data_IF_240219926407
#
_entry.id   IF_240219926407
#
_cell.length_a   1.000
_cell.length_b   1.000
_cell.length_c   1.000
_cell.angle_alpha   90.00
_cell.angle_beta   90.00
_cell.angle_gamma   90.00
#
_symmetry.space_group_name_H-M   'P 1'
#
loop_
_entity.id
_entity.type
_entity.pdbx_description
1 polymer ?
#
# COMPACT_ATOMS: atom_id res chain seq x y z
N UNK A 1 -3.72 -21.32 13.99
CA UNK A 1 -4.38 -19.90 14.08
C UNK A 1 -6.08 -19.73 13.68
N UNK A 2 -6.47 -20.83 12.48
CA UNK A 2 -7.48 -20.34 12.02
C UNK A 2 -8.90 -21.09 12.99
N UNK A 3 -8.29 -21.08 13.97
CA UNK A 3 -9.60 -22.17 14.79
C UNK A 3 -9.59 -21.54 16.56
N UNK A 4 -8.83 -19.88 16.82
CA UNK A 4 -8.77 -19.48 17.69
C UNK A 4 -10.02 -19.06 17.98
N UNK A 5 -10.64 -18.19 19.18
CA UNK A 5 -11.30 -16.98 19.40
C UNK A 5 -11.41 -15.41 18.61
N UNK A 6 -9.64 -15.80 18.61
CA UNK A 6 -9.33 -14.52 17.48
C UNK A 6 -9.14 -14.88 16.31
N UNK A 7 -9.99 -15.00 15.74
CA UNK A 7 -9.65 -15.53 13.87
C UNK A 7 -9.84 -14.35 13.14
N UNK A 8 -8.42 -14.29 12.55
CA UNK A 8 -7.63 -13.46 11.62
C UNK A 8 -8.58 -13.08 11.10
N UNK A 9 -8.89 -11.41 10.72
CA UNK A 9 -9.89 -10.99 9.40
C UNK A 9 -9.25 -10.70 7.92
N UNK A 10 -7.88 -10.38 8.05
CA UNK A 10 -7.31 -10.19 7.00
C UNK A 10 -5.49 -10.48 7.30
N UNK A 11 -5.10 -11.18 5.60
CA UNK A 11 -3.70 -11.29 5.58
C UNK A 11 -3.24 -10.23 4.67
N UNK A 12 -1.60 -9.87 5.22
CA UNK A 12 -0.72 -9.09 4.39
C UNK A 12 0.20 -9.97 4.05
N UNK A 13 0.55 -9.80 2.66
CA UNK A 13 1.74 -10.88 2.05
C UNK A 13 2.60 -9.36 1.91
N UNK A 14 3.67 -8.88 2.60
CA UNK A 14 4.79 -7.64 2.80
C UNK A 14 6.50 -8.07 3.27
N UNK A 15 6.36 -9.25 2.71
CA UNK A 15 7.92 -9.83 3.26
C UNK A 15 8.99 -9.54 1.63
N UNK A 16 9.77 -8.63 1.81
CA UNK A 16 10.68 -8.87 0.84
C UNK A 16 9.93 -8.05 -0.74
N UNK A 17 10.42 -8.88 -2.18
CA UNK A 17 9.57 -8.88 -2.68
C UNK A 17 8.77 -10.10 -3.44
N UNK A 18 7.37 -10.23 -2.60
CA UNK A 18 6.85 -11.70 -3.51
C UNK A 18 6.99 -12.15 -4.63
N UNK A 19 7.01 -11.33 -5.10
CA UNK A 19 7.14 -11.69 -6.95
C UNK A 19 8.09 -12.61 -6.88
N UNK A 20 9.16 -12.92 -6.43
CA UNK A 20 10.76 -13.12 -6.51
C UNK A 20 10.11 -14.63 -6.10
N UNK A 21 9.53 -14.86 -5.56
CA UNK A 21 8.80 -16.52 -5.20
C UNK A 21 7.22 -16.94 -5.25
N UNK A 22 6.91 -16.10 -6.18
CA UNK A 22 5.11 -15.27 -6.66
C UNK A 22 4.80 -17.37 -7.08
N UNK A 23 5.25 -18.52 -7.42
CA UNK A 23 4.72 -19.67 -7.10
C UNK A 23 4.29 -20.19 -6.02
N UNK A 24 5.03 -19.79 -4.51
CA UNK A 24 4.35 -19.99 -3.37
C UNK A 24 3.00 -19.73 -3.21
N UNK A 25 2.81 -18.25 -3.56
CA UNK A 25 1.59 -17.79 -3.26
C UNK A 25 0.53 -18.89 -3.77
N UNK A 26 -0.14 -19.02 -4.88
CA UNK A 26 -1.48 -19.85 -5.60
C UNK A 26 -2.29 -20.37 -4.53
N UNK A 27 -1.32 -21.29 -3.86
CA UNK A 27 -2.00 -22.40 -2.99
C UNK A 27 -2.31 -21.67 -1.60
N UNK A 28 -1.33 -20.78 -1.07
CA UNK A 28 -1.73 -20.08 0.12
C UNK A 28 -2.89 -19.52 0.19
N UNK A 29 -2.73 -18.70 -0.78
CA UNK A 29 -4.23 -17.51 -1.25
C UNK A 29 -5.37 -18.35 -1.63
N UNK A 30 -5.57 -19.58 -1.92
CA UNK A 30 -6.60 -20.64 -2.17
C UNK A 30 -6.96 -21.16 -0.49
N UNK A 31 -6.01 -21.53 0.19
CA UNK A 31 -6.36 -21.83 1.20
C UNK A 31 -7.53 -20.65 2.68
N UNK A 32 -6.36 -19.23 2.33
CA UNK A 32 -7.29 -18.47 3.32
C UNK A 32 -8.73 -18.21 2.54
N UNK A 33 -8.77 -17.33 1.05
CA UNK A 33 -10.24 -17.23 0.35
C UNK A 33 -11.02 -17.96 1.01
N UNK A 34 -10.96 -19.82 0.98
CA UNK A 34 -11.62 -20.61 1.49
C UNK A 34 -11.91 -20.46 2.61
N UNK A 35 -11.12 -20.30 4.10
CA UNK A 35 -11.35 -19.48 4.98
C UNK A 35 -12.30 -18.31 5.26
N UNK A 36 -12.60 -17.81 3.85
CA UNK A 36 -13.31 -16.69 3.71
C UNK A 36 -12.43 -14.99 4.59
N UNK A 37 -10.96 -15.17 4.85
CA UNK A 37 -10.48 -14.12 5.05
C UNK A 37 -9.42 -13.22 3.88
N UNK A 38 -10.26 -11.79 4.26
CA UNK A 38 -9.71 -10.90 3.10
C UNK A 38 -7.98 -10.51 3.16
N UNK A 39 -7.44 -10.82 1.73
CA UNK A 39 -6.07 -10.58 1.99
C UNK A 39 -5.36 -10.12 0.56
N UNK A 40 -4.65 -9.14 0.47
CA UNK A 40 -3.94 -7.73 0.14
C UNK A 40 -2.22 -8.42 -0.04
N UNK A 41 -1.45 -7.98 -0.97
CA UNK A 41 -0.40 -8.31 -1.26
C UNK A 41 0.30 -6.83 -1.90
N UNK A 42 1.36 -7.04 -1.38
CA UNK A 42 2.91 -5.75 -1.59
C UNK A 42 3.74 -6.43 -2.49
N UNK A 43 4.03 -5.05 -4.18
CA UNK A 43 4.96 -5.27 -4.64
C UNK A 43 5.09 -4.16 -4.85
N UNK A 44 6.61 -3.97 -5.84
CA UNK A 44 7.25 -2.89 -6.28
C UNK A 44 6.95 -2.80 -8.25
N UNK A 45 6.55 -3.97 -8.61
CA UNK A 45 5.93 -4.12 -9.54
C UNK A 45 6.87 -4.47 -10.57
N UNK A 46 8.01 -4.45 -10.38
CA UNK A 46 9.29 -4.75 -11.23
C UNK A 46 9.11 -5.86 -12.04
N UNK A 47 8.74 -7.26 -11.18
CA UNK A 47 8.71 -9.01 -11.50
C UNK A 47 7.03 -9.29 -12.03
N UNK A 48 6.31 -8.27 -11.87
CA UNK A 48 4.79 -8.44 -12.31
C UNK A 48 4.67 -8.88 -13.86
N UNK A 49 4.29 -10.36 -14.44
CA UNK A 49 3.87 -10.39 -15.51
C UNK A 49 2.67 -10.74 -15.54
N UNK A 50 2.11 -11.04 -16.78
CA UNK A 50 0.78 -10.97 -17.19
C UNK A 50 0.17 -12.61 -16.69
N UNK A 51 1.46 -13.78 -16.73
CA UNK A 51 1.03 -14.99 -16.12
C UNK A 51 0.83 -15.08 -15.18
N UNK A 52 1.68 -14.34 -14.13
CA UNK A 52 1.79 -13.83 -12.64
C UNK A 52 0.35 -13.29 -11.49
N UNK A 53 0.08 -12.42 -12.67
CA UNK A 53 -1.20 -11.57 -12.10
C UNK A 53 -2.44 -12.34 -12.45
N UNK A 54 -2.86 -13.23 -13.50
CA UNK A 54 -3.64 -14.09 -13.45
C UNK A 54 -3.34 -15.08 -12.85
N UNK A 55 -2.30 -15.51 -12.42
CA UNK A 55 -2.23 -16.67 -11.44
C UNK A 55 -2.83 -16.19 -9.93
N UNK A 56 -2.51 -15.28 -9.65
CA UNK A 56 -2.65 -14.23 -8.54
C UNK A 56 -4.70 -14.10 -8.34
N UNK A 57 -5.36 -13.71 -9.28
CA UNK A 57 -6.25 -13.94 -9.45
C UNK A 57 -7.65 -14.15 -9.58
N UNK A 58 -6.75 -15.93 -10.62
CA UNK A 58 -7.33 -16.85 -10.18
C UNK A 58 -7.47 -17.78 -9.04
N UNK A 59 -6.06 -17.87 -8.11
CA UNK A 59 -6.32 -17.95 -6.90
C UNK A 59 -7.07 -17.49 -5.55
N UNK A 60 -7.71 -15.99 -6.07
CA UNK A 60 -8.71 -15.42 -5.05
C UNK A 60 -7.90 -14.63 -4.61
N UNK A 61 -6.65 -13.52 -4.71
CA UNK A 61 -5.89 -12.22 -4.19
C UNK A 61 -6.91 -11.40 -4.06
N UNK A 62 -7.62 -10.74 -3.10
CA UNK A 62 -8.06 -9.68 -3.35
C UNK A 62 -8.32 -8.38 -3.49
N UNK A 63 -6.63 -7.92 -3.28
CA UNK A 63 -6.46 -6.86 -3.33
C UNK A 63 -4.87 -6.91 -3.33
N UNK A 64 -4.20 -6.41 -4.71
CA UNK A 64 -2.52 -5.81 -5.08
C UNK A 64 -2.40 -4.46 -4.51
N UNK A 65 -1.13 -4.26 -3.98
CA UNK A 65 -0.55 -2.64 -4.05
C UNK A 65 0.96 -2.75 -4.32
N UNK A 66 0.68 -1.57 -4.91
CA UNK A 66 1.99 -1.31 -6.04
C UNK A 66 2.60 -0.12 -5.01
N UNK A 67 4.13 -0.19 -4.80
CA UNK A 67 5.00 0.23 -4.14
C UNK A 67 5.48 1.56 -5.03
N UNK A 68 5.22 2.39 -5.89
CA UNK A 68 5.14 3.06 -7.35
C UNK A 68 6.90 3.97 -6.22
N UNK A 69 6.70 4.65 -5.79
CA UNK A 69 8.43 5.02 -4.67
C UNK A 69 9.18 4.22 -5.27
N UNK A 70 9.52 2.92 -5.24
CA UNK A 70 10.30 2.20 -4.81
C UNK A 70 10.86 2.28 -6.16
N UNK A 71 10.23 2.95 -7.50
CA UNK A 71 10.55 2.73 -9.02
C UNK A 71 10.56 3.88 -9.36
N UNK A 72 10.16 5.15 -8.86
CA UNK A 72 10.06 6.22 -9.48
C UNK A 72 9.10 6.18 -10.54
N UNK A 73 8.04 5.67 -10.50
CA UNK A 73 6.63 5.82 -11.02
C UNK A 73 7.01 5.41 -12.63
N UNK A 74 7.94 4.34 -12.93
CA UNK A 74 8.15 3.30 -13.93
C UNK A 74 7.30 3.21 -15.34
N UNK A 75 7.04 3.65 -16.51
CA UNK A 75 6.22 3.24 -16.99
C UNK A 75 5.77 2.11 -17.14
N UNK A 76 6.68 1.15 -17.17
CA UNK A 76 6.36 -0.52 -16.98
C UNK A 76 5.62 -0.89 -15.60
N UNK A 77 6.00 -0.32 -14.73
CA UNK A 77 5.60 -0.72 -13.16
C UNK A 77 4.08 -0.14 -13.55
N UNK A 78 3.83 1.11 -14.27
CA UNK A 78 2.41 1.57 -14.28
C UNK A 78 1.29 0.56 -15.68
N UNK A 79 2.07 0.06 -16.31
CA UNK A 79 1.07 -0.77 -17.35
C UNK A 79 1.13 -1.84 -16.07
N UNK A 80 1.41 -2.66 -15.48
CA UNK A 80 1.85 -3.11 -14.37
C UNK A 80 0.44 -3.20 -13.53
N UNK A 81 -0.10 -2.72 -13.25
CA UNK A 81 -1.15 -1.80 -12.78
C UNK A 81 -2.70 -2.21 -13.79
N UNK A 82 -1.99 -1.68 -14.98
CA UNK A 82 -3.73 -2.14 -15.84
C UNK A 82 -3.45 -3.42 -16.10
N UNK A 83 -2.38 -4.38 -16.06
CA UNK A 83 -3.02 -5.40 -16.11
C UNK A 83 -3.20 -6.25 -15.21
N UNK A 84 -2.94 -5.90 -13.60
CA UNK A 84 -3.40 -6.40 -12.34
C UNK A 84 -4.71 -6.28 -12.37
N UNK A 85 -5.43 -5.07 -13.25
CA UNK A 85 -6.82 -4.61 -13.12
C UNK A 85 -8.07 -5.20 -13.29
N UNK A 86 -7.03 -6.21 -14.86
CA UNK A 86 -7.81 -7.79 -15.49
C UNK A 86 -8.29 -8.79 -14.89
N UNK A 87 -7.54 -8.84 -13.66
CA UNK A 87 -7.44 -10.06 -13.13
C UNK A 87 -7.86 -9.94 -11.36
N UNK A 88 -7.23 -8.82 -10.78
CA UNK A 88 -7.73 -8.68 -9.46
C UNK A 88 -8.37 -7.50 -8.83
N UNK A 89 -9.39 -7.90 -7.99
CA UNK A 89 -10.58 -6.76 -7.66
C UNK A 89 -10.12 -5.55 -7.59
N UNK A 90 -9.16 -5.58 -6.53
CA UNK A 90 -8.69 -4.22 -5.60
C UNK A 90 -7.39 -4.40 -6.29
N UNK A 91 -6.94 -3.05 -6.92
CA UNK A 91 -5.71 -2.51 -7.37
C UNK A 91 -5.12 -1.14 -6.71
N UNK A 92 -4.03 -1.18 -6.18
CA UNK A 92 -4.16 0.42 -5.18
C UNK A 92 -2.28 0.32 -5.61
N UNK A 93 -2.20 1.95 -5.22
CA UNK A 93 -1.01 2.09 -4.48
C UNK A 93 -0.86 2.22 -3.31
N UNK A 94 0.07 1.79 -2.31
CA UNK A 94 0.60 1.96 -1.40
C UNK A 94 2.43 2.04 -0.68
N UNK A 95 2.71 3.72 -1.12
CA UNK A 95 4.16 3.96 -0.74
C UNK A 95 4.10 5.08 0.00
N UNK A 96 5.87 4.89 0.41
CA UNK A 96 5.66 6.12 1.69
C UNK A 96 5.90 7.73 0.83
N UNK A 97 5.46 8.46 1.94
CA UNK A 97 5.28 9.79 1.13
C UNK A 97 6.41 10.64 1.38
N UNK A 98 7.24 10.03 -0.19
CA UNK A 98 8.50 10.56 -0.17
C UNK A 98 8.28 12.28 -1.18
N UNK A 99 9.28 13.67 -1.11
CA UNK A 99 9.68 14.04 -1.99
C UNK A 99 9.60 13.74 -3.53
N UNK A 100 10.43 12.87 -3.37
CA UNK A 100 10.99 12.49 -4.90
C UNK A 100 9.44 11.50 -5.47
N UNK A 101 9.24 10.19 -4.64
CA UNK A 101 7.51 10.48 -4.66
C UNK A 101 6.92 10.95 -5.44
N UNK A 102 6.80 12.30 -4.79
CA UNK A 102 5.37 13.22 -4.90
C UNK A 102 6.05 14.14 -6.49
N UNK A 103 7.18 13.87 -6.53
CA UNK A 103 7.56 14.51 -7.73
C UNK A 103 7.14 14.29 -9.00
N UNK A 104 7.73 12.81 -9.15
CA UNK A 104 7.72 11.53 -10.08
C UNK A 104 6.09 11.33 -10.46
N UNK A 105 5.54 11.35 -9.16
CA UNK A 105 4.10 11.21 -9.28
C UNK A 105 3.34 12.04 -10.19
N UNK A 106 3.52 13.33 -9.74
CA UNK A 106 3.00 14.79 -10.38
C UNK A 106 3.54 14.47 -11.92
N UNK A 107 4.55 14.15 -12.32
CA UNK A 107 5.16 13.76 -13.75
C UNK A 107 4.07 13.09 -14.65
N UNK A 108 3.84 12.25 -14.02
CA UNK A 108 3.17 10.84 -14.12
C UNK A 108 1.36 10.87 -14.00
N UNK A 109 0.65 11.53 -12.82
CA UNK A 109 -0.58 11.42 -12.48
C UNK A 109 -1.46 11.00 -13.55
N UNK A 110 -1.16 11.95 -14.71
CA UNK A 110 -2.56 11.38 -15.78
C UNK A 110 -2.56 9.76 -16.27
N UNK A 111 -1.27 9.56 -16.51
CA UNK A 111 -0.67 8.14 -16.76
C UNK A 111 -1.24 6.93 -15.73
N UNK A 112 -1.05 7.26 -14.41
CA UNK A 112 -1.19 6.55 -13.17
C UNK A 112 -2.67 6.49 -13.28
N UNK A 113 -3.42 7.57 -13.16
CA UNK A 113 -5.13 7.61 -12.92
C UNK A 113 -5.50 6.67 -13.67
N UNK A 114 -5.31 6.78 -15.11
CA UNK A 114 -5.93 6.66 -16.13
C UNK A 114 -5.58 4.82 -16.18
N UNK A 115 -4.79 4.44 -15.10
CA UNK A 115 -4.69 3.35 -15.25
C UNK A 115 -5.69 2.21 -14.60
N UNK A 116 -7.05 3.17 -14.11
CA UNK A 116 -8.13 2.62 -13.27
C UNK A 116 -7.97 2.13 -12.00
N UNK A 117 -7.23 2.26 -11.13
CA UNK A 117 -6.44 1.71 -9.96
C UNK A 117 -7.77 2.44 -8.70
N UNK A 118 -8.19 1.58 -7.98
CA UNK A 118 -9.17 1.73 -6.82
C UNK A 118 -8.78 2.98 -5.73
N UNK A 119 -7.57 3.29 -5.24
CA UNK A 119 -6.92 4.19 -4.44
C UNK A 119 -5.56 4.44 -4.19
N UNK A 120 -5.62 4.91 -3.36
CA UNK A 120 -4.02 5.61 -2.98
C UNK A 120 -3.87 5.58 -1.52
N UNK A 121 -2.80 4.93 -0.93
CA UNK A 121 -3.09 4.75 0.23
C UNK A 121 -1.11 5.53 0.14
N UNK A 122 -1.97 6.59 1.63
CA UNK A 122 -0.39 7.10 1.73
C UNK A 122 0.28 7.11 2.48
N UNK A 123 1.03 6.19 2.58
CA UNK A 123 2.30 5.34 3.95
C UNK A 123 2.84 6.73 3.96
N UNK A 124 3.04 6.84 5.57
CA UNK A 124 3.76 7.98 6.23
C UNK A 124 4.97 6.98 6.53
N UNK A 125 6.17 8.07 5.95
CA UNK A 125 7.35 7.43 6.05
C UNK A 125 8.03 7.25 7.38
N UNK A 126 8.37 6.09 7.60
CA UNK A 126 9.01 5.60 8.65
C UNK A 126 10.12 5.45 9.21
N UNK A 127 10.73 6.37 9.99
CA UNK A 127 12.39 6.12 10.17
C UNK A 127 13.03 5.39 11.15
N UNK A 128 13.60 4.25 10.56
CA UNK A 128 13.85 3.35 11.63
C UNK A 128 15.98 3.54 11.87
N UNK A 129 16.75 3.08 12.87
CA UNK A 129 18.27 3.28 12.83
C UNK A 129 18.85 2.94 11.12
N UNK A 130 18.36 2.54 10.72
CA UNK A 130 18.85 1.73 9.35
C UNK A 130 19.09 3.08 8.25
N UNK A 131 17.74 3.72 7.86
CA UNK A 131 17.08 4.82 7.15
C UNK A 131 17.87 5.91 7.45
N UNK A 132 17.39 6.20 9.07
CA UNK A 132 17.85 8.04 9.87
C UNK A 132 18.73 8.00 9.13
N UNK A 133 19.97 8.01 9.06
CA UNK A 133 21.19 8.83 8.47
C UNK A 133 20.91 9.29 7.12
N UNK A 134 19.87 8.98 6.63
CA UNK A 134 19.47 10.06 4.94
C UNK A 134 18.60 11.14 5.60
N UNK A 135 18.38 11.52 6.55
CA UNK A 135 17.07 12.26 6.89
C UNK A 135 17.79 12.90 7.86
N UNK A 136 18.98 13.06 8.31
CA UNK A 136 19.40 14.12 9.08
C UNK A 136 19.65 15.43 8.76
N UNK A 137 18.73 16.59 9.85
CA UNK A 137 18.86 17.88 9.55
C UNK A 137 17.07 17.80 8.56
N UNK A 138 16.71 17.31 8.51
CA UNK A 138 15.18 17.42 7.91
C UNK A 138 14.30 17.61 9.46
N UNK A 139 13.81 18.93 9.21
CA UNK A 139 12.13 18.83 10.61
C UNK A 139 11.60 17.49 10.99
N UNK A 140 11.94 17.09 11.84
CA UNK A 140 10.77 15.68 12.15
C UNK A 140 10.36 15.91 13.53
N UNK A 141 8.82 14.78 13.97
CA UNK A 141 8.07 14.76 14.75
C UNK A 141 8.07 13.40 15.47
N UNK A 142 7.83 13.05 16.25
CA UNK A 142 7.67 11.71 16.97
C UNK A 142 6.31 11.95 17.57
N UNK A 143 5.50 10.43 17.03
CA UNK A 143 4.17 10.36 17.50
C UNK A 143 4.10 9.89 18.99
N UNK A 144 3.33 9.61 19.83
CA UNK A 144 3.17 8.88 21.54
C UNK A 144 3.83 7.91 21.16
N UNK A 145 3.21 6.88 20.29
CA UNK A 145 4.27 5.17 20.40
C UNK A 145 5.96 5.38 20.19
N UNK A 146 6.60 6.56 19.78
CA UNK A 146 7.89 6.33 19.74
C UNK A 146 8.09 6.39 18.08
N UNK A 147 7.10 6.67 17.05
CA UNK A 147 7.75 6.47 15.87
C UNK A 147 7.83 8.04 15.70
N UNK A 148 9.31 8.12 14.42
CA UNK A 148 9.47 9.60 13.43
C UNK A 148 9.51 9.01 12.64
N UNK A 149 8.67 10.44 12.19
CA UNK A 149 8.70 10.75 10.88
C UNK A 149 9.04 12.31 10.25
N UNK A 150 9.74 12.28 9.01
CA UNK A 150 9.70 13.85 8.21
C UNK A 150 8.38 14.60 8.45
N UNK A 151 8.20 15.68 8.63
CA UNK A 151 6.98 16.30 8.39
C UNK A 151 6.72 16.46 7.04
N UNK A 152 7.40 16.63 6.63
CA UNK A 152 6.84 16.59 4.92
C UNK A 152 6.27 15.38 4.35
N UNK A 153 6.53 14.30 5.15
CA UNK A 153 5.74 13.21 4.58
C UNK A 153 4.33 13.09 4.78
N UNK A 154 4.01 14.06 6.10
CA UNK A 154 2.48 14.75 6.42
C UNK A 154 1.82 15.34 5.18
N UNK A 155 2.60 16.40 4.89
CA UNK A 155 2.17 17.51 4.11
C UNK A 155 2.33 17.00 2.78
N UNK A 156 2.93 16.21 2.13
CA UNK A 156 2.64 15.54 1.05
C UNK A 156 1.06 14.49 1.30
N UNK A 157 1.28 13.88 1.98
CA UNK A 157 -0.29 13.13 2.14
C UNK A 157 -1.71 13.75 1.90
N UNK A 158 -1.41 15.33 2.68
CA UNK A 158 -2.51 16.47 2.89
C UNK A 158 -2.63 16.78 1.21
N UNK A 159 -1.60 17.44 0.63
CA UNK A 159 -2.05 17.70 -1.20
C UNK A 159 -2.29 17.10 -1.95
N UNK A 160 -1.72 15.40 -1.83
CA UNK A 160 -2.13 14.10 -2.54
C UNK A 160 -3.49 14.64 -1.90
N UNK A 161 -4.30 14.32 -0.68
CA UNK A 161 -5.51 14.38 -0.66
C UNK A 161 -6.21 15.94 -0.97
N UNK A 162 -5.82 16.71 -0.75
CA UNK A 162 -6.15 17.62 -1.51
C UNK A 162 -6.39 17.89 -3.04
N UNK A 163 -5.55 17.12 -4.03
CA UNK A 163 -5.53 17.56 -4.99
C UNK A 163 -6.55 16.74 -5.59
N UNK A 164 -6.33 15.26 -5.03
CA UNK A 164 -7.94 14.25 -5.48
C UNK A 164 -9.05 14.84 -5.22
N UNK A 165 -9.42 16.07 -3.97
CA UNK A 165 -10.51 16.10 -3.82
C UNK A 165 -10.93 17.87 -4.93
N UNK A 166 -10.07 18.36 -5.21
CA UNK A 166 -10.27 19.50 -6.18
C UNK A 166 -10.19 19.03 -7.69
N UNK A 167 -9.38 18.46 -8.01
CA UNK A 167 -9.21 17.89 -9.66
C UNK A 167 -10.16 16.71 -9.67
N UNK A 168 -11.25 16.15 -8.67
CA UNK A 168 -12.11 15.01 -8.76
C UNK A 168 -11.20 14.06 -9.33
N UNK A 169 -10.30 13.12 -8.93
CA UNK A 169 -9.55 12.00 -9.77
C UNK A 169 -11.05 10.87 -9.68
N UNK A 170 -11.77 10.63 -9.11
CA UNK A 170 -12.48 9.57 -8.71
C UNK A 170 -11.97 8.38 -7.99
N UNK A 171 -11.25 8.25 -7.37
CA UNK A 171 -10.71 7.85 -6.07
C UNK A 171 -10.51 7.73 -5.27
N UNK A 172 -10.29 7.35 -4.30
CA UNK A 172 -9.77 7.67 -2.79
C UNK A 172 -8.47 7.98 -2.39
N UNK A 173 -7.92 9.20 -1.55
CA UNK A 173 -6.36 8.90 -1.21
C UNK A 173 -6.44 8.84 0.04
N UNK A 174 -6.26 7.36 0.78
CA UNK A 174 -6.08 7.45 2.31
C UNK A 174 -4.68 8.17 3.02
N UNK A 175 -5.20 8.63 4.38
CA UNK A 175 -4.27 8.83 4.96
C UNK A 175 -3.83 7.83 5.63
N UNK A 176 -2.57 6.52 5.79
CA UNK A 176 -1.99 5.58 6.40
C UNK A 176 -0.87 6.00 7.01
N UNK A 177 -1.28 7.21 7.89
CA UNK A 177 -0.25 7.76 8.84
C UNK A 177 0.06 6.80 10.29
N UNK A 178 0.64 7.13 10.82
CA UNK A 178 1.41 6.30 12.21
C UNK A 178 0.26 7.08 13.34
N UNK A 179 -0.36 8.44 12.92
CA UNK A 179 -1.34 8.75 14.16
C UNK A 179 -3.16 8.15 13.40
N UNK A 180 -3.00 8.07 12.44
CA UNK A 180 -4.33 7.56 11.59
C UNK A 180 -4.30 6.12 12.84
N UNK A 181 -3.22 5.33 12.30
CA UNK A 181 -3.26 4.17 12.39
C UNK A 181 -3.87 3.87 14.26
N UNK A 182 -2.86 4.51 15.01
CA UNK A 182 -2.80 4.44 16.34
C UNK A 182 -4.64 4.90 17.05
N UNK A 183 -5.05 5.63 16.16
CA UNK A 183 -6.56 6.14 16.25
C UNK A 183 -7.31 4.63 16.47
N UNK A 184 -6.87 3.89 14.91
CA UNK A 184 -7.87 2.99 14.67
C UNK A 184 -7.60 2.07 15.88
N UNK A 185 -6.58 1.77 16.59
CA UNK A 185 -5.95 0.75 17.34
C UNK A 185 -6.81 1.27 18.69
N UNK A 186 -6.77 2.40 18.92
CA UNK A 186 -7.57 2.81 20.41
C UNK A 186 -9.09 2.22 19.79
N UNK A 187 -9.64 2.78 18.81
CA UNK A 187 -11.28 2.66 18.67
C UNK A 187 -11.68 0.61 18.85
N UNK A 188 -10.80 0.21 18.26
CA UNK A 188 -11.07 -1.18 18.50
C UNK A 188 -10.71 -1.56 19.54
N UNK A 189 -9.87 -1.58 20.24
CA UNK A 189 -9.69 -2.02 22.07
C UNK A 189 -10.88 -1.31 23.06
N UNK A 190 -11.08 -0.09 22.48
CA UNK A 190 -12.41 0.65 23.10
C UNK A 190 -13.83 -0.34 22.96
N UNK A 191 -13.59 -1.25 22.06
CA UNK A 191 -15.07 -2.03 21.55
C UNK A 191 -15.14 -3.42 21.66
N UNK A 192 -13.50 -3.85 22.12
CA UNK A 192 -13.33 -5.04 22.62
C UNK A 192 -13.64 -5.18 24.06
N UNK A 193 -13.26 -3.94 24.87
CA UNK A 193 -13.71 -3.91 26.56
C UNK A 193 -14.99 -3.29 27.02
N UNK A 194 -15.66 -3.64 26.19
CA UNK A 194 -17.38 -2.98 26.27
C UNK A 194 -18.45 -3.98 26.54
#
# INVERSE_FOLDING_TARGET
>A
LLSTSNRPTGVSYVYLEPFMEIELYPDIIRKFRAAGIHQHMYTNGTLCTEENLRALGEAGLDELRFNLGATSCADNVIQSIVTAKKYIPTVAIETPMTPDFYEHFQQKKDAILATGLDFINCAELHLNPNNLPNYIGTPMYMTRRGYVSPIWSREITFQLMRQCAVEHWGIVVHDCSNHTKFARDLNLRAKEGG
#
